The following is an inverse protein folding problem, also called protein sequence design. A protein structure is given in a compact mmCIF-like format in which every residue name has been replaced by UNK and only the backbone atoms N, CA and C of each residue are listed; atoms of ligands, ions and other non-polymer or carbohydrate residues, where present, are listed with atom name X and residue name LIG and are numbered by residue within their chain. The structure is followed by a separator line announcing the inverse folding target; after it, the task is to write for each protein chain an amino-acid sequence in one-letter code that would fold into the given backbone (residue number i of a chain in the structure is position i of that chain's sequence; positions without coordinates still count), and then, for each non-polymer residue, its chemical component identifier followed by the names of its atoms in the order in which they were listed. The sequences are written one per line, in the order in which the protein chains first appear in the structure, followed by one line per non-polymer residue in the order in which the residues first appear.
data_IF_594513712235
#
_entry.id   IF_594513712235
#
_cell.length_a   1.000
_cell.length_b   1.000
_cell.length_c   1.000
_cell.angle_alpha   90.00
_cell.angle_beta   90.00
_cell.angle_gamma   90.00
#
_symmetry.space_group_name_H-M   'P 1'
#
loop_
_entity.id
_entity.type
_entity.pdbx_description
1 polymer ?
#
# COMPACT_ATOMS: atom_id res chain seq x y z
N UNK A 1 29.61 63.39 29.38
CA UNK A 1 28.12 63.06 28.50
C UNK A 1 27.38 62.27 28.72
N UNK A 2 25.96 62.20 28.97
CA UNK A 2 24.77 61.46 28.90
C UNK A 2 25.12 60.58 28.11
N UNK A 3 24.30 59.46 27.49
CA UNK A 3 23.81 58.82 26.26
C UNK A 3 22.61 59.63 25.91
N UNK A 4 22.00 60.26 26.39
CA UNK A 4 20.87 61.17 26.30
C UNK A 4 21.15 62.38 25.59
N UNK A 5 22.34 62.77 25.76
CA UNK A 5 23.42 64.22 24.83
C UNK A 5 23.67 63.73 24.06
N UNK A 6 24.21 62.76 23.79
CA UNK A 6 24.73 61.89 22.39
C UNK A 6 23.47 61.91 21.47
N UNK A 7 22.35 61.63 21.98
CA UNK A 7 21.53 61.42 20.97
C UNK A 7 20.94 63.11 20.61
N UNK A 8 20.93 63.65 21.18
CA UNK A 8 20.26 65.47 21.31
C UNK A 8 20.81 66.34 19.95
N UNK A 9 22.69 65.67 19.70
CA UNK A 9 23.48 66.78 19.58
C UNK A 9 23.53 65.85 17.83
N UNK A 10 23.31 64.61 17.84
CA UNK A 10 23.83 63.81 16.59
C UNK A 10 22.48 63.21 16.23
N UNK A 11 22.13 63.81 14.97
CA UNK A 11 20.96 63.10 14.22
C UNK A 11 21.21 62.29 13.25
N UNK A 12 22.46 61.53 12.74
CA UNK A 12 22.41 60.44 12.47
C UNK A 12 22.12 59.37 13.36
N UNK A 13 22.95 59.62 14.31
CA UNK A 13 22.86 58.21 15.92
C UNK A 13 21.56 57.80 15.93
N UNK A 14 20.47 59.19 16.13
CA UNK A 14 19.17 59.37 16.09
C UNK A 14 18.49 58.54 15.45
N UNK A 15 18.60 59.12 14.24
CA UNK A 15 18.12 57.93 13.08
C UNK A 15 18.44 56.60 12.90
N UNK A 16 19.81 56.56 13.25
CA UNK A 16 20.00 54.59 13.39
C UNK A 16 19.84 54.18 14.40
N UNK A 17 19.57 54.91 15.65
CA UNK A 17 18.88 54.09 16.53
C UNK A 17 17.40 53.73 16.48
N UNK A 18 16.77 54.69 15.74
CA UNK A 18 15.32 54.42 15.64
C UNK A 18 15.11 53.43 14.41
N UNK A 19 15.65 53.58 13.64
CA UNK A 19 15.70 52.65 12.47
C UNK A 19 16.24 51.49 13.28
N UNK A 20 16.94 50.86 13.79
CA UNK A 20 17.53 50.02 14.46
C UNK A 20 15.99 49.53 15.00
N UNK A 21 16.02 49.92 16.58
CA UNK A 21 14.46 49.63 16.86
C UNK A 21 13.29 49.46 16.23
N UNK A 22 12.76 50.15 15.21
CA UNK A 22 11.95 49.72 14.25
C UNK A 22 12.13 48.20 13.95
N UNK A 23 13.61 48.09 13.70
CA UNK A 23 13.44 46.95 12.65
C UNK A 23 13.60 45.77 13.70
N UNK A 24 14.13 45.84 14.92
CA UNK A 24 13.96 44.79 16.36
C UNK A 24 12.49 44.70 16.45
N UNK A 25 11.68 45.60 16.65
CA UNK A 25 10.32 45.16 16.42
C UNK A 25 8.75 44.58 15.32
N UNK A 26 10.11 45.10 14.26
CA UNK A 26 9.31 44.13 13.26
C UNK A 26 9.96 42.59 13.04
N UNK A 27 11.26 42.41 13.27
CA UNK A 27 11.74 42.13 13.65
C UNK A 27 11.40 40.13 14.41
N UNK A 28 10.93 40.89 15.84
CA UNK A 28 10.09 40.17 16.95
C UNK A 28 8.69 40.04 16.70
N UNK A 29 7.89 40.96 16.04
CA UNK A 29 6.34 40.70 15.21
C UNK A 29 6.33 39.28 14.54
N UNK A 30 7.33 39.33 13.30
CA UNK A 30 7.05 38.04 12.58
C UNK A 30 8.03 37.05 13.02
N UNK A 31 8.44 36.81 14.27
CA UNK A 31 8.59 35.62 15.04
C UNK A 31 8.26 35.53 15.94
N UNK A 32 7.17 36.33 16.43
CA UNK A 32 5.94 36.35 17.02
C UNK A 32 4.74 35.23 16.56
N UNK A 33 4.28 35.92 15.47
CA UNK A 33 3.49 35.60 14.15
C UNK A 33 4.10 34.21 13.50
N UNK A 34 5.43 34.08 13.15
CA UNK A 34 5.97 32.10 13.08
C UNK A 34 5.40 31.50 13.77
N UNK A 35 5.65 31.78 15.37
CA UNK A 35 5.57 30.78 16.61
C UNK A 35 4.18 30.49 16.82
N UNK A 36 3.27 31.55 16.74
CA UNK A 36 1.58 31.31 17.02
C UNK A 36 1.12 30.36 15.77
N UNK A 37 1.88 30.45 14.42
CA UNK A 37 1.73 29.91 13.31
C UNK A 37 1.67 28.34 13.33
N UNK A 38 3.06 27.85 14.22
CA UNK A 38 3.72 26.88 14.17
C UNK A 38 2.60 26.30 15.63
N UNK A 39 2.03 26.71 16.57
CA UNK A 39 1.78 26.14 17.76
C UNK A 39 0.31 26.03 17.17
N UNK A 40 0.20 26.85 16.32
CA UNK A 40 -1.42 26.31 15.83
C UNK A 40 -1.71 25.21 14.89
N UNK A 41 -0.84 25.23 14.17
CA UNK A 41 -0.37 23.82 13.53
C UNK A 41 -0.28 22.53 14.22
N UNK A 42 0.82 22.57 15.38
CA UNK A 42 1.27 22.00 15.78
C UNK A 42 -0.19 21.56 16.85
N UNK A 43 -1.34 22.15 17.61
CA UNK A 43 -2.46 21.73 18.22
C UNK A 43 -3.36 21.10 17.56
N UNK A 44 -3.34 21.35 15.83
CA UNK A 44 -4.31 21.20 15.07
C UNK A 44 -3.90 19.88 14.44
N UNK A 45 -2.64 19.71 14.51
CA UNK A 45 -1.70 18.06 14.16
C UNK A 45 -2.55 17.18 15.44
N UNK A 46 -2.12 17.55 16.26
CA UNK A 46 -2.42 16.80 18.14
C UNK A 46 -3.84 16.35 18.11
N UNK A 47 -4.90 17.26 17.54
CA UNK A 47 -6.40 17.08 17.42
C UNK A 47 -6.79 16.09 16.58
N UNK A 48 -6.22 15.90 15.46
CA UNK A 48 -6.72 15.44 14.23
C UNK A 48 -5.76 14.15 14.42
N UNK A 49 -4.57 13.94 15.19
CA UNK A 49 -3.77 12.88 15.63
C UNK A 49 -5.00 12.11 17.08
N UNK A 50 -5.30 12.73 17.80
CA UNK A 50 -6.00 12.09 18.53
C UNK A 50 -7.42 11.52 18.06
N UNK A 51 -7.90 12.32 17.67
CA UNK A 51 -9.19 11.83 16.90
C UNK A 51 -9.06 10.70 16.04
N UNK A 52 -7.98 10.48 14.91
CA UNK A 52 -7.79 9.12 14.37
C UNK A 52 -7.02 8.05 15.13
N UNK A 53 -6.41 8.39 16.31
CA UNK A 53 -6.40 7.15 17.29
C UNK A 53 -7.32 6.45 18.09
N UNK A 54 -8.23 7.30 18.69
CA UNK A 54 -9.68 6.89 18.81
C UNK A 54 -10.63 6.25 17.86
N UNK A 55 -10.36 6.91 16.60
CA UNK A 55 -10.90 5.92 15.24
C UNK A 55 -10.67 4.55 15.40
N UNK A 56 -8.95 4.42 15.35
CA UNK A 56 -8.44 3.56 14.97
C UNK A 56 -8.32 2.12 15.90
N UNK A 57 -8.66 2.76 17.36
CA UNK A 57 -8.66 1.78 18.91
C UNK A 57 -10.12 1.46 18.41
N UNK A 58 -10.95 2.31 18.18
CA UNK A 58 -12.55 1.75 18.05
C UNK A 58 -12.51 0.24 16.95
N UNK A 59 -11.77 0.87 15.80
CA UNK A 59 -12.00 -0.19 14.53
C UNK A 59 -10.81 -1.41 15.25
N UNK A 60 -10.26 -1.50 16.13
CA UNK A 60 -9.11 -2.87 17.04
C UNK A 60 -10.16 -3.38 17.67
N UNK A 61 -10.85 -2.57 18.06
CA UNK A 61 -11.95 -3.45 19.13
C UNK A 61 -12.97 -4.00 18.34
N UNK A 62 -13.55 -3.39 17.55
CA UNK A 62 -14.85 -3.75 16.71
C UNK A 62 -13.98 -4.91 15.87
N UNK A 63 -12.64 -4.83 15.59
CA UNK A 63 -12.13 -6.52 14.35
C UNK A 63 -11.91 -7.10 15.66
N UNK A 64 -11.20 -7.32 16.78
CA UNK A 64 -11.55 -8.34 17.85
C UNK A 64 -12.50 -8.90 18.35
N UNK A 65 -13.72 -8.12 18.12
CA UNK A 65 -15.23 -8.60 18.63
C UNK A 65 -15.72 -9.45 17.35
N UNK A 66 -15.15 -9.09 16.23
CA UNK A 66 -15.84 -9.77 15.18
C UNK A 66 -15.04 -11.07 15.08
N UNK A 67 -13.41 -10.71 14.96
CA UNK A 67 -12.97 -11.68 14.96
C UNK A 67 -13.13 -13.24 15.65
N UNK A 68 -13.47 -12.95 17.56
CA UNK A 68 -14.19 -14.06 18.12
C UNK A 68 -15.60 -13.77 18.54
N UNK A 69 -15.91 -13.65 17.65
CA UNK A 69 -17.38 -13.89 17.36
C UNK A 69 -17.35 -15.04 15.90
N UNK A 70 -16.45 -14.94 15.11
CA UNK A 70 -16.07 -15.62 13.79
C UNK A 70 -15.37 -17.13 14.37
N UNK A 71 -14.30 -17.06 15.48
CA UNK A 71 -14.00 -17.91 15.70
C UNK A 71 -14.57 -18.72 16.69
N UNK A 72 -15.46 -18.30 17.63
CA UNK A 72 -16.56 -19.03 18.15
C UNK A 72 -17.86 -19.79 17.29
N UNK A 73 -17.96 -18.86 16.23
CA UNK A 73 -18.86 -19.57 14.96
C UNK A 73 -18.21 -20.64 14.52
N UNK A 74 -17.05 -20.50 13.83
CA UNK A 74 -16.03 -21.48 13.51
C UNK A 74 -15.92 -22.80 14.21
N UNK A 75 -15.81 -22.82 15.42
CA UNK A 75 -16.27 -23.71 16.32
C UNK A 75 -16.75 -24.32 16.99
N UNK A 76 -18.47 -23.79 16.99
CA UNK A 76 -19.36 -24.01 17.00
C UNK A 76 -20.48 -24.90 15.73
N UNK A 77 -19.22 -24.51 14.39
CA UNK A 77 -20.00 -24.88 13.75
C UNK A 77 -19.89 -26.59 13.23
N UNK A 78 -20.73 -27.70 13.14
CA UNK A 78 -20.65 -28.64 13.03
C UNK A 78 -19.76 -29.29 12.11
N UNK A 79 -18.53 -29.99 12.47
CA UNK A 79 -17.47 -30.45 11.44
C UNK A 79 -18.35 -30.87 10.14
N UNK A 80 -17.72 -30.92 9.20
CA UNK A 80 -18.39 -31.44 8.08
C UNK A 80 -18.29 -33.01 7.91
N UNK A 81 -19.82 -33.20 7.72
CA UNK A 81 -19.61 -35.26 8.01
C UNK A 81 -18.73 -35.79 6.66
N UNK A 82 -17.50 -36.11 7.65
CA UNK A 82 -16.67 -37.02 6.59
C UNK A 82 -15.13 -36.09 7.00
N UNK A 83 -14.13 -36.44 6.76
CA UNK A 83 -12.78 -36.48 7.58
C UNK A 83 -12.57 -35.37 6.94
N UNK A 84 -11.60 -34.17 7.63
CA UNK A 84 -11.78 -32.98 7.46
C UNK A 84 -10.72 -32.66 6.05
N UNK A 85 -11.23 -32.19 4.71
CA UNK A 85 -10.72 -31.98 4.09
C UNK A 85 -9.73 -30.72 3.84
N UNK A 86 -8.56 -30.88 3.45
CA UNK A 86 -7.81 -29.49 3.48
C UNK A 86 -6.46 -29.72 2.09
N UNK A 87 -6.38 -28.64 2.11
CA UNK A 87 -5.13 -28.07 0.79
C UNK A 87 -3.49 -28.29 1.79
N UNK A 88 -2.77 -29.08 1.01
CA UNK A 88 -1.28 -29.41 1.09
C UNK A 88 -0.52 -28.45 -0.20
N UNK A 89 0.38 -27.53 0.05
CA UNK A 89 1.07 -27.15 -1.05
C UNK A 89 2.76 -26.98 -0.63
N UNK A 90 3.27 -27.89 -2.44
CA UNK A 90 4.64 -28.32 -1.96
C UNK A 90 4.91 -27.04 -2.73
N UNK A 91 6.37 -26.47 -1.71
CA UNK A 91 7.07 -25.08 -2.41
C UNK A 91 7.90 -25.74 -3.26
N UNK A 92 8.48 -27.18 -3.05
CA UNK A 92 9.43 -27.67 -3.98
C UNK A 92 8.90 -28.19 -4.67
N UNK A 93 7.89 -29.09 -4.92
CA UNK A 93 7.17 -30.00 -6.04
C UNK A 93 6.34 -28.84 -6.97
N UNK A 94 6.14 -27.62 -6.31
CA UNK A 94 5.29 -26.57 -6.90
C UNK A 94 4.12 -27.53 -7.30
N UNK A 95 3.30 -28.00 -6.30
CA UNK A 95 1.95 -29.08 -6.78
C UNK A 95 1.40 -28.50 -5.54
N UNK A 96 -0.13 -28.23 -5.42
CA UNK A 96 -0.96 -28.23 -4.85
C UNK A 96 -2.18 -29.29 -4.93
N UNK A 97 -2.33 -30.26 -3.29
CA UNK A 97 -2.98 -30.80 -3.53
C UNK A 97 -4.34 -30.44 -2.07
N UNK A 98 -5.93 -30.96 -3.01
CA UNK A 98 -6.83 -30.77 -2.17
C UNK A 98 -7.35 -32.30 -1.77
N UNK A 99 -7.32 -32.93 -0.59
CA UNK A 99 -7.26 -34.00 0.30
C UNK A 99 -8.42 -33.99 1.33
N UNK A 100 -8.75 -35.01 1.22
CA UNK A 100 -10.26 -35.55 2.28
C UNK A 100 -9.72 -36.73 2.86
N UNK A 101 -9.06 -36.83 4.23
CA UNK A 101 -8.05 -37.62 4.74
C UNK A 101 -7.34 -38.03 4.04
N UNK A 102 -6.97 -39.48 3.57
CA UNK A 102 -5.98 -39.86 2.88
C UNK A 102 -5.71 -40.21 1.29
N UNK A 103 -7.79 -39.62 0.66
CA UNK A 103 -7.63 -38.99 -0.60
C UNK A 103 -7.60 -38.17 -0.94
N UNK A 104 -6.66 -38.04 -2.30
CA UNK A 104 -6.74 -36.41 -2.86
C UNK A 104 -8.22 -36.61 -4.67
N UNK A 105 -8.81 -35.50 -4.04
CA UNK A 105 -9.69 -35.03 -4.37
C UNK A 105 -9.01 -34.27 -5.40
N UNK A 106 -8.27 -33.79 -5.97
CA UNK A 106 -7.82 -32.80 -6.66
C UNK A 106 -6.38 -32.45 -6.84
N UNK A 107 -5.23 -32.49 -7.91
CA UNK A 107 -4.18 -32.24 -7.78
C UNK A 107 -3.74 -31.61 -8.66
N UNK A 108 -3.03 -30.30 -8.66
CA UNK A 108 -2.31 -29.33 -10.14
C UNK A 108 -0.80 -28.56 -9.40
N UNK A 109 -0.37 -28.45 -10.84
CA UNK A 109 1.13 -27.05 -10.54
C UNK A 109 0.48 -26.03 -10.20
N UNK A 110 1.59 -25.31 -9.35
CA UNK A 110 1.30 -23.63 -9.15
C UNK A 110 2.65 -23.54 -9.23
N UNK A 111 2.75 -22.25 -9.59
CA UNK A 111 3.74 -21.07 -9.09
C UNK A 111 3.66 -20.56 -7.44
N UNK A 112 5.07 -20.95 -7.09
CA UNK A 112 4.82 -20.49 -5.76
C UNK A 112 6.45 -19.04 -5.44
N UNK A 113 6.62 -18.45 -4.46
CA UNK A 113 7.14 -17.58 -4.50
C UNK A 113 8.68 -17.92 -4.66
N UNK A 114 9.16 -16.60 -5.63
CA UNK A 114 10.94 -16.84 -6.19
C UNK A 114 11.79 -16.72 -5.04
N UNK A 115 11.69 -16.64 -3.60
CA UNK A 115 12.79 -16.27 -2.37
C UNK A 115 13.42 -15.21 -3.00
N UNK A 116 13.25 -14.12 -3.89
CA UNK A 116 14.10 -13.30 -3.92
C UNK A 116 13.72 -12.12 -2.67
N UNK A 117 15.00 -10.97 -2.97
CA UNK A 117 14.69 -10.14 -1.45
C UNK A 117 14.44 -9.17 -2.24
N UNK A 118 13.86 -7.79 -1.98
CA UNK A 118 13.98 -6.31 -2.77
C UNK A 118 14.12 -5.54 -1.65
N UNK A 119 15.15 -4.36 -1.55
CA UNK A 119 15.94 -3.91 -0.64
C UNK A 119 15.24 -2.38 -1.19
N UNK A 120 14.77 -1.71 -0.59
CA UNK A 120 14.19 -0.06 -0.70
C UNK A 120 15.75 0.47 -0.65
N UNK A 121 16.07 1.06 -1.86
CA UNK A 121 17.30 2.36 -1.56
C UNK A 121 17.12 3.14 -0.07
N UNK A 122 18.12 3.05 0.50
CA UNK A 122 18.59 3.51 1.92
C UNK A 122 18.15 2.09 2.93
N UNK A 123 17.95 1.05 2.45
CA UNK A 123 18.22 -0.14 2.99
C UNK A 123 17.16 -0.42 4.49
N UNK A 124 16.49 0.49 4.49
CA UNK A 124 14.98 0.59 5.63
C UNK A 124 14.01 -0.28 5.75
N UNK A 125 13.89 -0.81 3.98
CA UNK A 125 12.31 -1.31 3.92
C UNK A 125 13.11 -2.76 2.83
N UNK A 126 12.78 -3.76 3.75
CA UNK A 126 13.21 -5.24 2.84
C UNK A 126 11.84 -6.01 2.28
N UNK A 127 11.76 -6.32 1.19
CA UNK A 127 10.79 -7.34 1.11
C UNK A 127 10.88 -8.52 0.50
N UNK A 128 10.58 -10.09 1.43
CA UNK A 128 10.82 -10.88 0.68
C UNK A 128 9.51 -11.73 -0.13
N UNK A 129 10.15 -12.45 -1.38
CA UNK A 129 9.17 -12.91 -1.89
C UNK A 129 9.04 -14.32 -2.02
N UNK A 130 8.85 -14.84 -0.36
CA UNK A 130 8.87 -15.82 0.08
C UNK A 130 7.16 -16.44 0.23
N UNK A 131 6.77 -17.62 -0.23
CA UNK A 131 5.52 -18.44 -0.03
C UNK A 131 5.90 -18.65 1.70
N UNK A 132 4.76 -18.86 2.26
CA UNK A 132 5.10 -18.94 4.02
C UNK A 132 5.16 -19.93 4.25
N UNK A 133 5.13 -20.65 4.56
CA UNK A 133 5.31 -21.71 5.92
C UNK A 133 4.69 -21.87 6.65
N UNK A 134 3.90 -23.46 6.87
CA UNK A 134 3.03 -23.82 8.22
C UNK A 134 1.82 -23.71 7.68
N UNK A 135 1.06 -23.81 9.05
CA UNK A 135 -0.61 -24.25 8.61
C UNK A 135 -1.51 -22.57 8.65
N UNK A 136 -2.14 -22.36 7.80
CA UNK A 136 -2.97 -21.18 7.03
C UNK A 136 -4.38 -22.08 7.04
N UNK A 137 -5.11 -20.72 6.45
CA UNK A 137 -6.88 -21.24 6.76
C UNK A 137 -6.82 -20.32 5.61
N UNK A 138 -7.86 -21.24 4.64
CA UNK A 138 -9.30 -20.01 3.97
C UNK A 138 -9.70 -19.36 4.37
N UNK A 139 -10.01 -17.82 4.62
CA UNK A 139 -10.47 -17.01 5.51
C UNK A 139 -11.74 -16.15 4.63
N UNK A 140 -11.57 -16.71 3.36
CA UNK A 140 -12.42 -15.61 2.46
C UNK A 140 -12.58 -16.16 0.97
N UNK A 141 -13.07 -15.94 0.21
CA UNK A 141 -13.14 -16.36 -1.29
C UNK A 141 -13.54 -14.83 -2.56
N UNK A 142 -13.15 -14.73 -3.52
CA UNK A 142 -13.32 -13.89 -3.85
C UNK A 142 -13.44 -14.54 -5.82
N UNK A 143 -14.63 -13.37 -6.35
CA UNK A 143 -14.21 -14.34 -7.82
C UNK A 143 -14.00 -12.50 -8.70
N UNK A 144 -13.01 -13.03 -9.38
CA UNK A 144 -12.96 -11.42 -10.69
C UNK A 144 -11.81 -10.20 -9.46
N UNK A 145 -11.17 -10.68 -8.61
CA UNK A 145 -10.83 -10.23 -7.17
C UNK A 145 -9.25 -9.08 -8.36
N UNK A 146 -9.66 -7.67 -7.99
CA UNK A 146 -8.89 -6.83 -8.26
C UNK A 146 -7.29 -6.50 -7.65
N UNK A 147 -6.51 -6.97 -7.90
CA UNK A 147 -4.98 -6.53 -7.53
C UNK A 147 -4.94 -5.01 -7.41
N UNK A 148 -4.26 -4.58 -5.58
CA UNK A 148 -4.09 -3.40 -5.17
C UNK A 148 -2.30 -3.58 -5.07
N UNK A 149 -1.39 -2.98 -5.94
CA UNK A 149 -0.18 -3.71 -5.46
C UNK A 149 0.43 -2.20 -4.88
N UNK A 150 0.82 -3.38 -4.00
CA UNK A 150 1.52 -2.51 -3.08
C UNK A 150 3.07 -1.95 -3.32
N UNK A 151 3.79 -0.71 -2.71
CA UNK A 151 5.02 0.15 -3.43
C UNK A 151 5.89 -0.95 -3.66
N UNK A 152 6.05 -1.82 -3.20
CA UNK A 152 7.24 -2.48 -3.75
C UNK A 152 7.49 -3.03 -5.51
N UNK A 153 5.88 -3.36 -5.94
CA UNK A 153 5.57 -3.39 -7.08
C UNK A 153 6.25 -2.23 -8.03
N UNK A 154 6.15 -0.73 -7.72
CA UNK A 154 6.62 0.31 -8.67
C UNK A 154 7.92 0.18 -8.07
N UNK A 155 8.52 0.16 -6.93
CA UNK A 155 9.75 -0.17 -7.36
C UNK A 155 10.67 -0.92 -7.30
N UNK A 156 10.21 -2.30 -7.70
CA UNK A 156 10.53 -3.51 -8.69
C UNK A 156 10.61 -2.51 -10.21
N UNK A 157 9.57 -2.26 -10.48
CA UNK A 157 9.49 -1.52 -11.57
C UNK A 157 10.43 -0.69 -12.62
N UNK A 158 10.28 0.36 -11.65
CA UNK A 158 11.12 2.24 -11.63
C UNK A 158 13.08 0.80 -11.86
N UNK A 159 13.57 0.47 -11.09
CA UNK A 159 14.55 -0.51 -10.97
C UNK A 159 15.12 -1.45 -12.12
N UNK A 160 13.84 -2.37 -12.49
CA UNK A 160 13.99 -2.94 -13.77
C UNK A 160 14.25 -2.17 -15.13
N UNK A 161 14.02 -0.75 -15.03
CA UNK A 161 14.34 -0.14 -16.37
C UNK A 161 15.25 1.03 -15.40
N UNK A 162 15.47 1.62 -14.70
CA UNK A 162 16.58 2.42 -14.06
C UNK A 162 16.25 3.41 -14.00
N UNK A 163 14.62 3.98 -13.46
CA UNK A 163 13.80 4.73 -13.23
C UNK A 163 14.08 5.10 -11.78
N UNK A 164 13.87 6.55 -11.45
CA UNK A 164 13.19 6.92 -10.10
C UNK A 164 12.35 6.55 -9.67
N UNK A 165 11.66 6.72 -8.35
CA UNK A 165 10.88 6.74 -7.54
C UNK A 165 10.04 8.02 -7.02
N UNK A 166 8.85 8.29 -7.48
CA UNK A 166 8.16 9.42 -6.45
C UNK A 166 6.97 8.82 -5.99
N UNK A 167 6.48 9.29 -4.79
CA UNK A 167 4.84 9.40 -4.13
C UNK A 167 3.93 10.31 -4.08
N UNK A 168 3.06 9.97 -5.00
CA UNK A 168 2.17 11.09 -5.14
C UNK A 168 1.24 10.66 -3.79
N UNK A 169 1.15 12.32 -3.49
CA UNK A 169 -0.14 12.30 -1.87
C UNK A 169 -1.21 12.94 -2.79
N UNK A 170 -2.34 12.90 -2.24
CA UNK A 170 -3.45 13.50 -2.50
C UNK A 170 -2.97 14.99 -1.90
N UNK A 171 -3.60 16.17 -2.79
CA UNK A 171 -3.17 17.09 -2.76
C UNK A 171 -1.82 17.87 -3.16
N UNK A 172 -0.90 16.82 -3.51
CA UNK A 172 0.14 17.25 -4.34
C UNK A 172 0.45 17.02 -5.86
N UNK A 173 0.67 17.77 -6.45
CA UNK A 173 1.07 17.78 -7.62
C UNK A 173 2.48 17.59 -8.22
N UNK A 174 2.68 17.00 -9.17
CA UNK A 174 4.37 16.53 -9.81
C UNK A 174 4.30 17.00 -11.21
N UNK A 175 4.85 18.15 -11.21
CA UNK A 175 5.54 18.93 -12.64
C UNK A 175 5.63 18.03 -13.66
N UNK A 176 5.43 18.71 -14.60
CA UNK A 176 5.43 17.26 -16.62
C UNK A 176 6.58 18.25 -17.19
N UNK A 177 7.40 17.93 -17.48
CA UNK A 177 8.15 18.46 -18.76
C UNK A 177 7.65 19.63 -19.78
N UNK A 178 6.56 19.25 -20.03
CA UNK A 178 5.72 20.25 -20.49
C UNK A 178 4.84 21.31 -20.00
N UNK A 179 4.90 21.19 -18.90
CA UNK A 179 4.20 22.70 -18.18
C UNK A 179 3.11 21.64 -17.47
N UNK A 180 2.90 20.91 -17.45
CA UNK A 180 1.41 19.90 -17.24
C UNK A 180 1.85 19.53 -15.62
N UNK A 181 0.61 18.87 -14.93
CA UNK A 181 0.96 18.27 -14.18
C UNK A 181 0.08 16.80 -13.59
N UNK A 182 0.73 16.24 -12.69
CA UNK A 182 0.28 14.87 -12.48
C UNK A 182 -0.60 15.31 -10.85
N UNK A 183 -1.50 14.92 -10.75
CA UNK A 183 -2.20 15.38 -9.11
C UNK A 183 -3.44 14.06 -9.53
N UNK A 184 -4.02 14.12 -7.89
CA UNK A 184 -5.02 13.05 -8.01
C UNK A 184 -6.19 14.35 -7.57
N UNK A 185 -7.79 13.64 -8.46
CA UNK A 185 -8.78 14.01 -8.62
C UNK A 185 -9.67 13.16 -8.35
N UNK A 186 -10.67 13.55 -7.13
CA UNK A 186 -11.53 12.37 -6.70
C UNK A 186 -10.50 11.24 -6.24
N UNK A 187 -10.75 9.68 -7.13
CA UNK A 187 -10.61 9.01 -7.07
C UNK A 187 -9.63 8.28 -8.87
N UNK A 188 -9.61 9.47 -8.66
CA UNK A 188 -8.42 9.47 -10.31
C UNK A 188 -7.12 10.00 -9.79
N UNK A 189 -5.93 9.26 -10.44
CA UNK A 189 -4.92 9.77 -10.70
C UNK A 189 -4.98 10.17 -12.17
N UNK A 190 -4.80 11.70 -12.42
CA UNK A 190 -5.03 13.04 -13.56
C UNK A 190 -3.68 13.12 -13.95
N UNK A 191 -3.83 13.41 -15.35
CA UNK A 191 -2.84 14.31 -16.38
C UNK A 191 -3.79 15.59 -15.97
N UNK A 192 -3.48 16.51 -15.88
CA UNK A 192 -3.52 18.15 -15.77
C UNK A 192 -2.51 18.57 -17.24
N UNK A 193 -3.32 19.54 -18.25
CA UNK A 193 -2.43 20.07 -19.35
C UNK A 193 -2.32 21.08 -18.90
N UNK A 194 -1.33 22.15 -19.66
CA UNK A 194 -1.32 23.87 -19.49
C UNK A 194 -2.36 24.66 -20.20
N UNK A 195 -2.94 24.25 -21.08
CA UNK A 195 -4.45 24.25 -21.02
C UNK A 195 -5.71 24.23 -20.42
N UNK A 196 -5.58 23.65 -19.34
CA UNK A 196 -6.28 23.58 -18.21
C UNK A 196 -6.93 22.18 -18.42
N UNK A 197 -6.79 21.25 -19.59
CA UNK A 197 -7.62 20.16 -19.51
C UNK A 197 -6.96 19.25 -18.45
N UNK A 198 -7.74 18.20 -18.52
CA UNK A 198 -7.72 16.65 -17.19
C UNK A 198 -7.92 15.80 -18.01
N UNK A 199 -7.34 14.57 -17.57
CA UNK A 199 -7.26 13.50 -18.40
C UNK A 199 -7.12 12.27 -17.13
N UNK A 200 -7.78 11.32 -17.12
CA UNK A 200 -7.29 10.38 -15.98
C UNK A 200 -5.96 9.37 -16.79
N UNK A 201 -5.35 9.11 -16.10
CA UNK A 201 -4.37 8.47 -16.77
C UNK A 201 -4.86 6.66 -16.78
N UNK A 202 -4.52 5.76 -17.42
CA UNK A 202 -4.83 4.77 -17.63
C UNK A 202 -4.42 4.08 -16.52
N UNK A 203 -4.91 2.85 -15.81
CA UNK A 203 -4.56 1.89 -15.18
C UNK A 203 -3.81 0.50 -15.10
N UNK A 204 -3.01 -0.15 -14.69
CA UNK A 204 -2.89 -1.67 -15.43
C UNK A 204 -1.54 -2.14 -15.23
N UNK A 205 -0.98 -3.66 -14.98
CA UNK A 205 0.09 -4.04 -14.82
C UNK A 205 0.93 -3.47 -16.44
N UNK A 206 2.10 -2.84 -16.57
CA UNK A 206 2.58 -2.15 -17.70
C UNK A 206 2.20 -0.57 -17.91
N UNK A 207 1.75 -0.51 -17.39
CA UNK A 207 1.23 0.88 -17.39
C UNK A 207 1.36 2.12 -16.70
N UNK A 208 2.17 1.56 -15.72
CA UNK A 208 2.86 2.47 -14.54
C UNK A 208 3.00 3.59 -15.07
N UNK A 209 2.30 4.83 -14.32
CA UNK A 209 2.73 6.22 -14.74
C UNK A 209 4.66 6.71 -14.15
N UNK A 210 4.94 7.15 -15.46
CA UNK A 210 6.19 7.79 -15.54
C UNK A 210 6.05 9.00 -15.87
N UNK A 211 6.67 9.77 -15.12
CA UNK A 211 7.00 11.18 -15.53
C UNK A 211 8.54 12.02 -15.21
N UNK A 212 8.70 12.48 -15.39
CA UNK A 212 10.32 13.54 -15.11
C UNK A 212 11.58 12.35 -14.50
N UNK A 213 12.00 10.96 -15.47
CA UNK A 213 12.53 9.95 -15.06
C UNK A 213 12.30 9.06 -14.28
N UNK A 214 10.99 9.34 -13.27
CA UNK A 214 10.35 8.54 -12.19
C UNK A 214 8.95 7.53 -12.60
N UNK A 215 9.06 6.67 -11.11
CA UNK A 215 7.99 6.48 -11.81
C UNK A 215 7.02 6.40 -10.49
N UNK A 216 5.83 7.24 -11.00
CA UNK A 216 4.77 7.60 -10.03
C UNK A 216 3.98 6.71 -9.12
N UNK A 217 4.16 6.60 -7.89
CA UNK A 217 3.23 5.80 -6.63
C UNK A 217 1.79 6.53 -6.70
N UNK A 218 1.03 5.50 -6.90
CA UNK A 218 -0.35 6.50 -6.83
C UNK A 218 -0.99 6.11 -5.61
N UNK A 219 -1.53 7.48 -4.65
CA UNK A 219 -1.99 7.05 -3.62
C UNK A 219 -3.22 5.38 -3.11
N UNK A 220 -2.97 5.04 -2.60
CA UNK A 220 -3.90 3.90 -2.04
C UNK A 220 -5.42 4.41 -2.01
N UNK A 221 -6.13 3.47 -2.71
CA UNK A 221 -7.77 4.11 -2.85
C UNK A 221 -7.56 4.93 -4.52
N UNK A 222 -6.78 5.15 -4.98
CA UNK A 222 -7.09 5.70 -6.23
C UNK A 222 -7.13 4.85 -7.59
N UNK A 223 -7.97 4.97 -8.06
CA UNK A 223 -8.34 3.58 -9.79
C UNK A 223 -7.11 3.63 -10.22
N UNK A 224 -5.87 4.38 -10.53
CA UNK A 224 -4.42 3.82 -11.02
C UNK A 224 -3.62 2.51 -10.18
N UNK A 225 -4.29 2.34 -8.82
CA UNK A 225 -3.52 1.51 -8.43
C UNK A 225 -4.80 0.57 -8.28
N UNK A 226 -5.32 0.34 -8.86
CA UNK A 226 -6.41 -1.05 -9.27
C UNK A 226 -6.18 -1.85 -10.54
N UNK A 227 -5.47 -2.91 -10.28
CA UNK A 227 -5.19 -3.84 -11.64
C UNK A 227 -6.56 -4.95 -11.83
N UNK A 228 -7.29 -5.37 -12.48
CA UNK A 228 -7.99 -5.94 -12.91
C UNK A 228 -7.66 -7.30 -14.00
N UNK A 229 -7.68 -8.41 -13.72
CA UNK A 229 -7.34 -9.68 -14.33
C UNK A 229 -5.55 -10.48 -13.59
N UNK A 230 -4.79 -9.47 -13.11
CA UNK A 230 -3.72 -9.63 -12.79
C UNK A 230 -3.77 -10.88 -11.55
N UNK A 231 -4.48 -11.01 -10.64
CA UNK A 231 -4.96 -12.83 -9.82
C UNK A 231 -6.14 -13.64 -10.56
N UNK A 232 -6.30 -13.35 -11.68
CA UNK A 232 -7.27 -14.47 -12.66
C UNK A 232 -8.56 -14.16 -11.95
N UNK A 233 -8.99 -15.92 -12.69
CA UNK A 233 -10.34 -15.64 -12.21
C UNK A 233 -11.15 -15.46 -10.62
N UNK A 234 -10.46 -15.90 -10.10
CA UNK A 234 -10.74 -16.54 -8.44
C UNK A 234 -9.74 -16.54 -7.91
N UNK A 235 -9.91 -16.11 -6.22
CA UNK A 235 -9.13 -16.18 -5.17
C UNK A 235 -9.52 -16.58 -4.00
N UNK A 236 -8.81 -17.29 -2.77
CA UNK A 236 -8.88 -17.83 -1.65
C UNK A 236 -7.72 -16.90 -1.35
N UNK A 237 -8.10 -16.33 -0.32
CA UNK A 237 -7.51 -15.87 0.75
C UNK A 237 -7.02 -16.41 2.28
N UNK A 238 -6.11 -16.01 2.39
CA UNK A 238 -5.21 -17.11 3.15
C UNK A 238 -4.43 -16.08 4.34
N UNK A 239 -4.75 -14.43 4.38
CA UNK A 239 -4.70 -13.47 5.71
C UNK A 239 -3.11 -13.04 5.35
N UNK A 240 -2.73 -11.92 6.05
CA UNK A 240 -1.48 -11.42 5.89
C UNK A 240 -0.94 -11.05 4.38
N UNK A 241 -1.99 -10.84 3.27
CA UNK A 241 -2.21 -10.85 2.36
C UNK A 241 -1.37 -11.71 1.10
N UNK A 242 -1.60 -13.33 2.00
CA UNK A 242 -1.10 -13.91 1.31
C UNK A 242 -2.39 -15.41 0.50
N UNK A 243 -2.36 -15.51 -0.69
CA UNK A 243 -3.64 -16.21 -1.50
C UNK A 243 -3.45 -17.40 -2.15
N UNK A 244 -4.36 -18.01 -2.31
CA UNK A 244 -4.03 -19.09 -3.48
C UNK A 244 -5.27 -18.29 -4.90
N UNK A 245 -4.44 -18.09 -5.53
CA UNK A 245 -5.13 -17.37 -7.16
C UNK A 245 -4.85 -17.69 -8.50
N UNK A 246 -5.74 -17.27 -9.48
CA UNK A 246 -5.67 -17.69 -10.40
C UNK A 246 -4.59 -16.12 -10.92
N UNK A 247 -4.37 -16.39 -12.56
CA UNK A 247 -3.20 -15.45 -12.98
C UNK A 247 -3.73 -15.04 -14.81
N UNK A 248 -2.92 -14.45 -14.90
CA UNK A 248 -2.97 -13.81 -16.34
C UNK A 248 -1.98 -14.16 -17.06
N UNK A 249 -0.41 -15.00 -16.26
CA UNK A 249 0.38 -15.46 -16.87
C UNK A 249 0.56 -17.47 -16.67
N UNK A 250 -0.04 -17.69 -17.51
CA UNK A 250 -0.49 -19.22 -17.29
C UNK A 250 1.46 -20.07 -17.42
N UNK A 251 2.10 -19.51 -18.29
CA UNK A 251 3.51 -19.95 -18.23
C UNK A 251 4.18 -20.09 -16.94
N UNK A 252 3.59 -18.90 -15.78
CA UNK A 252 4.43 -18.74 -14.79
C UNK A 252 4.26 -20.19 -13.95
N UNK A 253 3.39 -21.09 -14.09
CA UNK A 253 3.04 -22.02 -13.26
C UNK A 253 3.84 -23.36 -13.35
N UNK A 254 4.27 -24.04 -12.10
CA UNK A 254 4.86 -24.67 -12.10
C UNK A 254 6.45 -23.72 -12.07
N UNK A 255 6.47 -22.85 -11.82
CA UNK A 255 8.06 -22.06 -11.26
C UNK A 255 7.88 -21.30 -10.41
N UNK A 256 9.36 -20.75 -9.61
CA UNK A 256 9.34 -19.82 -8.36
C UNK A 256 9.44 -18.53 -8.59
N UNK A 257 8.26 -18.08 -9.27
CA UNK A 257 8.57 -16.98 -9.65
C UNK A 257 7.51 -15.79 -8.99
N UNK A 258 6.63 -15.95 -8.02
CA UNK A 258 5.71 -15.30 -7.54
C UNK A 258 6.33 -14.41 -6.58
N UNK A 259 5.57 -13.00 -5.52
CA UNK A 259 6.10 -12.32 -4.57
C UNK A 259 5.86 -12.98 -3.46
N UNK A 260 4.80 -14.34 -3.10
CA UNK A 260 5.05 -15.15 -1.83
C UNK A 260 3.11 -15.84 -2.16
N UNK A 261 2.33 -15.30 -3.02
CA UNK A 261 0.94 -15.78 -3.07
C UNK A 261 1.71 -17.36 -4.05
N UNK A 262 0.69 -18.06 -4.32
CA UNK A 262 0.35 -19.39 -5.14
C UNK A 262 0.01 -18.96 -6.05
N UNK A 263 0.08 -19.32 -7.43
CA UNK A 263 -0.61 -18.76 -8.65
C UNK A 263 -0.73 -20.52 -9.34
N UNK A 264 -2.16 -20.51 -9.67
CA UNK A 264 -2.88 -21.39 -10.09
C UNK A 264 -3.43 -20.98 -11.76
N UNK A 265 -3.87 -22.12 -12.33
CA UNK A 265 -4.46 -22.06 -13.51
C UNK A 265 -5.75 -21.47 -13.27
N UNK A 266 -6.47 -20.56 -14.24
CA UNK A 266 -7.81 -19.93 -13.88
C UNK A 266 -9.00 -20.83 -13.65
N UNK A 267 -8.48 -21.91 -14.69
CA UNK A 267 -9.96 -23.19 -14.65
C UNK A 267 -9.40 -24.09 -12.96
N UNK A 268 -8.46 -24.57 -12.57
CA UNK A 268 -7.98 -24.98 -11.39
C UNK A 268 -8.88 -24.12 -10.14
N UNK A 269 -8.17 -22.79 -10.42
CA UNK A 269 -8.55 -22.07 -8.36
C UNK A 269 -10.32 -21.86 -9.11
N UNK A 270 -10.87 -21.75 -10.39
CA UNK A 270 -11.60 -21.96 -9.76
C UNK A 270 -13.15 -23.15 -9.94
N UNK A 271 -12.12 -24.39 -9.94
CA UNK A 271 -12.52 -25.54 -9.48
C UNK A 271 -12.58 -25.69 -8.05
N UNK A 272 -11.25 -25.70 -7.32
CA UNK A 272 -11.09 -25.06 -5.96
C UNK A 272 -12.06 -24.10 -5.44
N UNK A 273 -12.15 -23.03 -6.02
CA UNK A 273 -13.20 -22.26 -5.21
C UNK A 273 -14.82 -22.64 -5.36
N UNK A 274 -15.31 -23.59 -6.38
CA UNK A 274 -16.13 -24.40 -5.93
C UNK A 274 -16.28 -25.42 -5.05
N UNK A 275 -15.40 -25.62 -4.48
CA UNK A 275 -15.25 -27.33 -3.57
C UNK A 275 -14.99 -26.98 -2.25
N UNK A 276 -13.76 -25.94 -1.96
CA UNK A 276 -13.11 -25.70 -0.95
C UNK A 276 -14.17 -24.60 0.16
N UNK A 277 -14.56 -25.04 1.46
CA UNK A 277 -14.79 -24.14 2.17
C UNK A 277 -14.29 -23.10 3.00
N UNK A 278 -14.60 -22.18 3.17
CA UNK A 278 -14.11 -20.92 4.13
C UNK A 278 -13.76 -21.52 5.39
N UNK A 279 -13.10 -21.73 6.26
CA UNK A 279 -12.17 -22.53 7.40
C UNK A 279 -11.04 -23.71 6.89
N UNK A 280 -11.24 -24.33 5.54
CA UNK A 280 -10.57 -25.20 5.50
C UNK A 280 -8.98 -24.62 5.41
N UNK A 281 -7.92 -25.82 6.39
CA UNK A 281 -6.83 -25.62 6.23
C UNK A 281 -5.88 -25.97 5.34
N UNK A 282 -5.05 -25.01 5.50
CA UNK A 282 -4.13 -24.85 3.91
C UNK A 282 -2.15 -25.01 5.17
N UNK A 283 -1.87 -26.54 4.42
CA UNK A 283 -0.25 -26.82 4.82
C UNK A 283 0.13 -26.41 3.98
N UNK A 284 1.24 -25.22 4.15
CA UNK A 284 2.59 -25.21 3.00
C UNK A 284 3.84 -25.69 3.75
N UNK A 285 4.78 -26.28 2.68
CA UNK A 285 6.10 -26.62 3.03
C UNK A 285 7.16 -26.95 2.37
#
# INVERSE_FOLDING_TARGET
MSLAQAFRDDTGLALGATALLVATLAGSGLLLQKAAMVRYERDVNRIAFNDNWEVLDDIRKQLGMVSDSLDRALEAAPAPPGEQAFIVVSIEDRRLWYKQGDETIFATRVATGSGKTLVKDGGIDEWKFETPRGKLVVQGKEIDPVWVPPDWHFIEFARRRGLGVLQLKRGEQIETADGGSITVDGNDVVRQYPDGRTYPLEAGEGREIVAGGNVIIPPFGTNQRKYRGVLGSHRLLLGDGYALHGTDKPESIGQAVSHGCVRLRNEDIAYLYSIVPVGTPVFIY
#
